data_IF_641280080569
#
_entry.id   IF_641280080569
#
_cell.length_a   1.000
_cell.length_b   1.000
_cell.length_c   1.000
_cell.angle_alpha   90.00
_cell.angle_beta   90.00
_cell.angle_gamma   90.00
#
_symmetry.space_group_name_H-M   'P 1'
#
loop_
_entity.id
_entity.type
_entity.pdbx_description
1 polymer ?
#
# COMPACT_ATOMS: atom_id res chain seq x y z
N UNK A 1 -14.82 -12.74 4.22
CA UNK A 1 -13.90 -11.26 3.72
C UNK A 1 -15.07 -11.52 2.21
N UNK A 2 -15.73 -10.14 2.29
CA UNK A 2 -16.78 -9.98 1.28
C UNK A 2 -15.93 -9.68 -0.10
N UNK A 3 -15.59 -10.32 -1.37
CA UNK A 3 -15.67 -10.62 -2.62
C UNK A 3 -14.74 -9.13 -3.03
N UNK A 4 -15.69 -8.52 -2.84
CA UNK A 4 -15.85 -6.91 -3.25
C UNK A 4 -14.43 -6.18 -2.55
N UNK A 5 -13.82 -6.36 -1.58
CA UNK A 5 -13.04 -5.75 -0.67
C UNK A 5 -11.82 -6.10 -1.31
N UNK A 6 -11.64 -7.78 -1.66
CA UNK A 6 -10.44 -8.37 -2.72
C UNK A 6 -10.41 -7.16 -3.75
N UNK A 7 -11.14 -7.25 -4.63
CA UNK A 7 -11.10 -6.50 -5.62
C UNK A 7 -10.81 -4.96 -5.67
N UNK A 8 -11.37 -4.81 -5.14
CA UNK A 8 -11.24 -2.98 -4.63
C UNK A 8 -9.26 -3.53 -4.05
N UNK A 9 -8.85 -3.95 -3.33
CA UNK A 9 -7.43 -3.82 -3.23
C UNK A 9 -6.49 -4.17 -4.13
N UNK A 10 -6.89 -4.83 -4.72
CA UNK A 10 -5.67 -5.64 -5.99
C UNK A 10 -6.59 -4.69 -7.46
N UNK A 11 -7.22 -3.94 -6.89
CA UNK A 11 -7.36 -2.75 -8.29
C UNK A 11 -6.69 -1.70 -7.60
N UNK A 12 -6.80 -1.60 -6.75
CA UNK A 12 -5.40 -0.12 -6.16
C UNK A 12 -4.44 -0.73 -6.36
N UNK A 13 -3.81 -1.79 -6.03
CA UNK A 13 -1.67 -2.47 -6.84
C UNK A 13 -2.17 -2.23 -7.98
N UNK A 14 -2.95 -2.62 -9.16
CA UNK A 14 -3.02 -2.67 -10.11
C UNK A 14 -2.85 -0.73 -10.74
N UNK A 15 -3.69 0.20 -10.14
CA UNK A 15 -3.52 1.26 -10.49
C UNK A 15 -2.25 1.87 -9.82
N UNK A 16 -1.63 1.58 -8.82
CA UNK A 16 0.00 1.57 -8.69
C UNK A 16 1.30 1.79 -9.23
N UNK A 17 0.58 -0.23 -9.65
CA UNK A 17 1.94 -0.44 -11.13
C UNK A 17 1.65 0.85 -11.95
N UNK A 18 0.60 1.25 -12.71
CA UNK A 18 0.31 2.17 -13.55
C UNK A 18 1.02 3.55 -13.60
N UNK A 19 1.40 3.99 -12.43
CA UNK A 19 2.01 5.08 -12.40
C UNK A 19 3.57 5.46 -12.45
N UNK A 20 4.22 3.75 -12.47
CA UNK A 20 5.40 3.59 -12.81
C UNK A 20 5.92 3.51 -14.38
N UNK A 21 7.32 3.94 -14.70
CA UNK A 21 7.89 3.95 -15.68
C UNK A 21 7.28 3.36 -17.09
N UNK A 22 7.01 2.15 -16.72
CA UNK A 22 6.42 1.51 -18.24
C UNK A 22 4.93 1.99 -18.86
N UNK A 23 4.08 2.62 -17.64
CA UNK A 23 2.99 3.05 -18.24
C UNK A 23 2.60 4.70 -18.00
N UNK A 24 3.39 5.11 -17.02
CA UNK A 24 4.47 6.76 -16.86
C UNK A 24 3.04 7.63 -16.56
N UNK A 25 1.86 6.69 -15.83
CA UNK A 25 0.19 7.66 -15.90
C UNK A 25 0.48 8.25 -14.65
N UNK A 26 0.90 9.09 -14.24
CA UNK A 26 1.58 9.80 -13.01
C UNK A 26 -0.21 10.27 -12.39
N UNK A 27 -0.74 10.61 -13.65
CA UNK A 27 -2.51 11.44 -13.06
C UNK A 27 -3.04 10.09 -12.31
N UNK A 28 -2.77 9.17 -12.07
CA UNK A 28 -3.53 7.98 -11.46
C UNK A 28 -2.78 7.19 -9.99
N UNK A 29 -2.00 8.35 -9.75
CA UNK A 29 -1.60 8.64 -7.83
C UNK A 29 -2.06 9.43 -7.82
N UNK A 30 -3.15 10.01 -8.09
CA UNK A 30 -4.31 11.25 -7.14
C UNK A 30 -5.45 10.30 -6.34
N UNK A 31 -5.38 9.10 -7.04
CA UNK A 31 -7.00 8.13 -7.27
C UNK A 31 -6.33 6.51 -6.79
N UNK A 32 -5.19 6.14 -6.97
CA UNK A 32 -4.48 4.72 -7.03
C UNK A 32 -5.14 4.37 -5.36
N UNK A 33 -4.95 4.93 -4.37
CA UNK A 33 -5.24 4.44 -3.23
C UNK A 33 -6.88 4.73 -2.92
N UNK A 34 -7.85 5.19 -3.47
CA UNK A 34 -9.38 5.50 -3.72
C UNK A 34 -9.72 4.29 -3.60
N UNK A 35 -9.63 3.23 -4.18
CA UNK A 35 -9.94 2.03 -3.78
C UNK A 35 -9.77 1.21 -2.72
N UNK A 36 -8.31 1.32 -2.11
CA UNK A 36 -7.96 0.37 -1.15
C UNK A 36 -8.59 1.06 0.48
N UNK A 37 -8.98 2.81 0.01
CA UNK A 37 -9.49 3.13 1.48
C UNK A 37 -11.06 2.87 1.81
N UNK A 38 -11.77 2.38 0.23
CA UNK A 38 -13.05 1.70 0.20
C UNK A 38 -12.99 0.69 0.46
N UNK A 39 -11.49 -0.60 0.03
CA UNK A 39 -11.55 -1.80 0.62
C UNK A 39 -11.50 -1.87 1.90
N UNK A 40 -10.99 -1.10 3.02
CA UNK A 40 -10.93 -1.25 4.39
C UNK A 40 -12.02 -0.41 5.38
N UNK A 41 -12.94 0.33 4.39
CA UNK A 41 -14.07 1.14 4.99
C UNK A 41 -14.52 -0.06 6.23
N UNK A 42 -15.16 0.52 7.08
CA UNK A 42 -16.06 -0.52 7.70
C UNK A 42 -15.37 -2.06 8.45
N UNK A 43 -14.02 -2.20 7.78
CA UNK A 43 -13.51 -3.44 8.31
C UNK A 43 -12.33 -3.13 9.94
N UNK A 44 -12.29 -4.77 10.31
CA UNK A 44 -11.26 -4.66 12.16
C UNK A 44 -10.02 -4.10 11.41
N UNK A 45 -8.97 -3.78 11.76
CA UNK A 45 -7.57 -3.10 11.80
C UNK A 45 -6.88 -4.89 11.20
N UNK A 46 -7.33 -5.80 11.66
CA UNK A 46 -6.71 -7.20 11.30
C UNK A 46 -7.18 -7.23 9.77
N UNK A 47 -8.59 -7.63 9.10
CA UNK A 47 -8.65 -7.13 7.61
C UNK A 47 -8.17 -5.98 6.77
N UNK A 48 -8.10 -4.72 7.66
CA UNK A 48 -7.62 -3.72 6.92
C UNK A 48 -6.12 -4.29 6.59
N UNK A 49 -5.23 -4.55 7.39
CA UNK A 49 -4.01 -5.09 7.04
C UNK A 49 -3.79 -6.43 6.66
N UNK A 50 -4.53 -6.88 6.17
CA UNK A 50 -4.56 -8.02 5.11
C UNK A 50 -4.74 -7.25 3.83
N UNK A 51 -5.69 -6.55 3.67
CA UNK A 51 -6.19 -5.83 2.05
C UNK A 51 -4.80 -5.39 1.87
N UNK A 52 -4.00 -4.77 2.80
CA UNK A 52 -3.28 -3.47 2.73
C UNK A 52 -2.06 -4.44 2.05
N UNK A 53 -2.20 -5.29 2.76
CA UNK A 53 -0.85 -6.84 2.31
C UNK A 53 -1.27 -7.18 0.87
N UNK A 54 -2.41 -7.16 0.49
CA UNK A 54 -2.56 -7.49 -0.91
C UNK A 54 -2.25 -7.12 -2.03
N UNK A 55 -2.62 -5.02 -1.68
CA UNK A 55 -2.23 -4.27 -2.48
C UNK A 55 -1.01 -3.82 -2.71
N UNK A 56 -0.11 -4.15 -1.56
CA UNK A 56 1.01 -3.79 -1.28
C UNK A 56 2.14 -4.92 -2.45
N UNK A 57 1.91 -6.18 -2.33
CA UNK A 57 2.22 -6.93 -2.49
C UNK A 57 2.09 -7.28 -4.70
N UNK A 58 0.66 -6.82 -4.80
CA UNK A 58 -0.16 -6.88 -6.28
C UNK A 58 1.03 -5.62 -6.71
N UNK A 59 1.02 -4.29 -6.19
CA UNK A 59 2.14 -2.92 -6.40
C UNK A 59 3.35 -3.56 -6.70
N UNK A 60 3.91 -3.81 -5.42
CA UNK A 60 5.47 -4.34 -5.22
C UNK A 60 5.78 -5.40 -6.53
N UNK A 61 5.39 -6.52 -6.74
CA UNK A 61 5.70 -7.73 -7.38
C UNK A 61 5.65 -7.14 -8.88
N UNK A 62 4.51 -6.16 -9.16
CA UNK A 62 4.52 -5.47 -11.03
C UNK A 62 5.20 -4.01 -11.04
N UNK A 63 5.76 -3.54 -9.75
CA UNK A 63 6.43 -2.34 -10.05
C UNK A 63 8.26 -3.28 -9.88
N UNK A 64 8.43 -3.65 -8.99
CA UNK A 64 9.58 -4.60 -8.92
C UNK A 64 10.29 -5.84 -10.01
N UNK A 65 9.25 -6.03 -10.67
CA UNK A 65 9.24 -7.63 -11.53
C UNK A 65 10.88 -7.90 -12.22
N UNK A 66 11.03 -6.71 -12.76
CA UNK A 66 12.21 -6.29 -13.39
C UNK A 66 13.61 -7.14 -12.28
N UNK A 67 13.70 -6.83 -11.22
CA UNK A 67 14.84 -7.20 -10.47
C UNK A 67 14.72 -9.07 -10.48
N UNK A 68 14.15 -9.26 -11.02
CA UNK A 68 14.77 -11.07 -11.45
C UNK A 68 15.31 -11.20 -12.46
N UNK A 69 15.75 -9.84 -13.31
CA UNK A 69 16.96 -9.40 -13.98
C UNK A 69 18.38 -9.72 -13.09
N UNK A 70 18.47 -9.35 -12.32
CA UNK A 70 19.58 -8.93 -11.00
C UNK A 70 19.50 -10.16 -10.44
N UNK A 71 18.88 -10.72 -9.44
CA UNK A 71 18.36 -11.53 -8.33
C UNK A 71 17.35 -12.76 -8.63
N UNK A 72 17.72 -13.84 -8.14
CA UNK A 72 16.56 -14.74 -8.05
C UNK A 72 14.82 -14.37 -7.78
N UNK A 73 13.76 -15.09 -8.08
CA UNK A 73 12.66 -14.60 -7.65
C UNK A 73 12.26 -14.57 -6.73
N UNK A 74 13.22 -15.86 -5.56
CA UNK A 74 12.90 -15.50 -3.99
C UNK A 74 12.95 -13.85 -3.27
N UNK A 75 14.16 -13.41 -3.89
CA UNK A 75 14.50 -11.88 -3.52
C UNK A 75 13.51 -10.94 -3.80
N UNK A 76 13.02 -11.04 -5.26
CA UNK A 76 11.63 -10.26 -5.73
C UNK A 76 10.54 -10.69 -4.63
N UNK A 77 10.56 -11.71 -4.44
CA UNK A 77 9.14 -12.13 -3.10
C UNK A 77 9.54 -11.56 -1.51
N UNK A 78 10.29 -11.74 -1.30
CA UNK A 78 11.20 -11.27 -0.01
C UNK A 78 10.61 -9.72 0.03
N UNK A 79 11.85 -9.05 -1.16
CA UNK A 79 11.10 -7.55 -0.73
C UNK A 79 9.98 -7.05 -1.39
N UNK A 80 8.71 -7.52 -2.11
CA UNK A 80 7.76 -7.53 -2.03
C UNK A 80 7.14 -7.49 -0.87
N UNK A 81 7.42 -8.22 -0.33
CA UNK A 81 6.79 -8.35 1.07
C UNK A 81 6.70 -7.67 1.80
N UNK A 82 8.57 -7.37 2.24
CA UNK A 82 9.05 -6.26 2.98
C UNK A 82 8.19 -5.24 2.72
N UNK A 83 8.10 -4.08 1.41
CA UNK A 83 7.07 -3.17 1.15
C UNK A 83 5.99 -2.97 0.89
N UNK A 84 5.21 -4.69 0.88
CA UNK A 84 4.13 -4.61 1.22
C UNK A 84 3.51 -4.30 2.83
N UNK A 85 4.34 -4.69 3.72
CA UNK A 85 4.53 -4.82 5.53
C UNK A 85 3.85 -2.90 5.44
N UNK A 86 4.63 -1.80 4.61
CA UNK A 86 4.17 -0.57 5.10
C UNK A 86 2.63 -0.16 4.79
N UNK A 87 2.06 -0.82 3.42
CA UNK A 87 0.86 -0.69 3.06
C UNK A 87 -0.26 -1.61 4.24
N UNK A 88 0.17 -2.48 4.53
CA UNK A 88 -0.45 -3.09 5.19
C UNK A 88 -0.46 -2.62 6.81
N UNK A 89 0.80 -2.22 7.17
CA UNK A 89 0.72 -1.34 8.67
C UNK A 89 0.19 0.17 8.42
N UNK A 90 0.15 0.63 7.27
CA UNK A 90 -0.57 2.07 7.14
C UNK A 90 -1.98 1.48 7.44
N UNK A 91 -2.40 0.57 5.90
CA UNK A 91 -3.82 0.36 6.48
C UNK A 91 -4.62 -0.49 7.57
N UNK A 92 -3.96 -0.90 8.68
CA UNK A 92 -3.50 -1.21 10.35
C UNK A 92 -3.99 -0.11 10.73
N UNK A 93 -3.31 1.04 10.80
CA UNK A 93 -2.97 1.95 11.59
C UNK A 93 -4.17 2.81 11.38
N UNK A 94 -4.16 3.30 10.23
CA UNK A 94 -5.41 3.91 9.68
C UNK A 94 -6.92 3.73 10.18
N UNK A 95 -7.12 2.22 9.88
CA UNK A 95 -8.17 1.60 10.28
C UNK A 95 -8.64 1.65 11.57
N UNK A 96 -7.47 1.73 12.95
CA UNK A 96 -7.40 1.25 14.25
C UNK A 96 -7.30 2.65 14.44
N UNK A 97 -7.02 3.63 14.30
CA UNK A 97 -6.82 4.86 14.60
C UNK A 97 -8.44 5.70 14.52
N UNK A 98 -8.67 5.47 13.11
CA UNK A 98 -10.00 6.05 12.78
C UNK A 98 -11.46 5.41 13.26
N UNK A 99 -10.92 3.90 13.81
CA UNK A 99 -12.01 3.54 14.30
C UNK A 99 -12.78 4.41 15.90
N UNK A 100 -11.33 4.91 16.37
CA UNK A 100 -11.41 5.64 17.73
C UNK A 100 -12.01 7.32 17.71
N UNK A 101 -11.54 7.63 16.16
CA UNK A 101 -11.74 9.21 16.29
C UNK A 101 -13.14 9.36 15.58
N UNK A 102 -14.23 10.14 16.14
CA UNK A 102 -14.95 10.62 16.46
C UNK A 102 -15.53 11.47 15.08
N UNK A 103 -14.46 12.64 14.97
CA UNK A 103 -14.47 13.97 13.95
C UNK A 103 -14.10 13.10 12.84
N UNK A 104 -14.39 13.58 11.65
CA UNK A 104 -14.26 13.04 10.18
C UNK A 104 -13.01 13.90 9.42
N UNK A 105 -12.98 15.21 9.89
CA UNK A 105 -11.89 15.69 9.90
C UNK A 105 -10.44 15.48 10.02
N UNK A 106 -10.16 15.23 11.06
CA UNK A 106 -8.81 14.30 11.32
C UNK A 106 -8.79 13.17 10.94
N UNK A 107 -9.83 12.17 10.18
CA UNK A 107 -9.10 11.16 9.50
C UNK A 107 -8.61 11.75 7.56
N UNK A 108 -9.00 13.25 7.37
CA UNK A 108 -8.34 13.63 6.13
C UNK A 108 -6.74 13.66 6.59
N UNK A 109 -6.49 14.59 7.95
CA UNK A 109 -4.88 14.78 8.02
C UNK A 109 -4.37 13.38 8.61
N UNK A 110 -4.88 12.54 9.33
CA UNK A 110 -4.27 11.39 9.48
C UNK A 110 -4.02 10.54 8.84
N UNK A 111 -4.49 9.76 7.54
CA UNK A 111 -3.87 9.50 6.72
C UNK A 111 -2.48 9.98 5.43
N UNK A 112 -2.48 11.24 5.25
CA UNK A 112 -1.21 11.64 4.98
C UNK A 112 0.37 11.75 5.69
N UNK A 113 -0.09 12.12 6.82
CA UNK A 113 0.68 12.05 8.07
C UNK A 113 1.11 10.57 8.10
N UNK A 114 0.31 9.62 8.25
CA UNK A 114 0.98 8.43 8.46
C UNK A 114 1.38 7.68 7.11
N UNK A 115 0.84 7.99 5.80
CA UNK A 115 1.44 7.77 4.87
C UNK A 115 3.34 8.51 4.83
N UNK A 116 3.54 9.57 4.98
CA UNK A 116 4.57 9.90 4.98
C UNK A 116 5.58 9.50 5.49
N UNK A 117 5.17 9.40 7.16
CA UNK A 117 5.64 8.41 7.96
C UNK A 117 6.47 7.31 8.09
N UNK A 118 5.61 6.48 7.66
CA UNK A 118 5.89 5.25 6.54
C UNK A 118 6.62 5.35 5.60
N UNK A 119 6.39 6.54 4.74
CA UNK A 119 7.87 6.34 3.62
C UNK A 119 8.76 6.48 4.05
N UNK A 120 9.05 7.53 4.84
CA UNK A 120 10.30 7.77 5.92
C UNK A 120 10.75 7.25 6.63
N UNK A 121 10.07 6.05 7.26
CA UNK A 121 10.34 4.83 7.67
C UNK A 121 11.14 3.74 6.87
N UNK A 122 10.48 3.75 5.98
CA UNK A 122 11.22 2.82 4.92
C UNK A 122 11.98 3.35 3.89
N UNK A 123 12.44 4.46 4.12
CA UNK A 123 13.93 5.00 3.25
C UNK A 123 14.59 4.88 4.24
N UNK A 124 14.81 4.73 5.70
CA UNK A 124 16.09 3.97 6.40
C UNK A 124 15.79 3.32 7.33
N UNK A 125 14.92 2.57 7.75
CA UNK A 125 14.96 1.20 7.92
C UNK A 125 15.20 0.02 6.98
N UNK A 126 16.19 -0.70 8.11
CA UNK A 126 16.95 -1.97 7.07
C UNK A 126 18.13 -1.15 5.85
N UNK A 127 19.07 -0.30 5.97
CA UNK A 127 19.32 0.68 5.09
C UNK A 127 18.77 1.38 4.29
N UNK A 128 17.33 1.41 4.73
CA UNK A 128 16.31 2.03 3.57
C UNK A 128 16.40 1.40 2.03
N UNK A 129 14.68 1.47 1.46
CA UNK A 129 14.81 1.26 0.63
C UNK A 129 13.78 2.41 -0.16
N UNK A 130 14.03 3.21 -0.51
CA UNK A 130 13.29 5.11 -1.03
C UNK A 130 13.05 4.48 -2.59
N UNK A 131 12.49 3.55 -3.37
CA UNK A 131 12.10 3.58 -4.52
C UNK A 131 10.53 3.28 -4.79
N UNK A 132 9.95 4.15 -5.21
CA UNK A 132 8.42 3.68 -5.39
C UNK A 132 7.86 4.74 -4.33
N UNK A 133 8.27 5.85 -4.05
CA UNK A 133 7.87 6.74 -2.98
C UNK A 133 6.45 7.58 -2.88
#
# INVERSE_FOLDING_TARGET
>A
MKYRSMFLAILSGILLILIFPRADLEFIAWIALVPLFLAIRGKSPKNAFGLGLLTGLVSFLGIFYWITIVAPLIGLFILAFYLALYIALFSFLYTFCTSHITHHTSHILFAPLLWVALEYLRSTFLSGFPWAL
#
